data_IF_934236606297
#
_entry.id   IF_934236606297
#
_cell.length_a   1.000
_cell.length_b   1.000
_cell.length_c   1.000
_cell.angle_alpha   90.00
_cell.angle_beta   90.00
_cell.angle_gamma   90.00
#
_symmetry.space_group_name_H-M   'P 1'
#
loop_
_entity.id
_entity.type
_entity.pdbx_description
1 polymer ?
#
# COMPACT_ATOMS: atom_id res chain seq x y z
N UNK A 1 -4.21 19.65 -0.44
CA UNK A 1 -4.10 19.18 0.49
C UNK A 1 -4.65 17.75 0.40
N UNK A 2 -4.40 16.28 0.28
CA UNK A 2 -5.28 15.35 0.63
C UNK A 2 -5.06 14.44 2.01
N UNK A 3 -6.38 13.71 2.43
CA UNK A 3 -6.45 13.34 3.53
C UNK A 3 -5.35 11.67 3.36
N UNK A 4 -4.28 11.76 4.60
CA UNK A 4 -3.27 10.37 4.06
C UNK A 4 -4.18 9.88 5.56
N UNK A 5 -4.79 8.19 5.11
CA UNK A 5 -5.21 7.41 6.21
C UNK A 5 -4.06 6.45 5.89
N UNK A 6 -4.19 5.85 7.13
CA UNK A 6 -3.35 4.39 7.71
C UNK A 6 -4.23 3.30 7.90
N UNK A 7 -4.48 2.33 6.98
CA UNK A 7 -4.73 0.84 7.38
C UNK A 7 -4.33 0.68 8.97
N UNK A 8 -5.68 0.37 9.86
CA UNK A 8 -5.91 -0.54 11.28
C UNK A 8 -4.47 -0.76 11.18
N UNK A 9 -4.23 -2.14 10.44
CA UNK A 9 -2.99 -3.05 11.04
C UNK A 9 -1.69 -3.01 9.72
N UNK A 10 -1.37 -1.69 9.42
CA UNK A 10 -0.31 -1.20 8.58
C UNK A 10 1.21 -1.79 9.47
N UNK A 11 1.70 -2.07 8.72
CA UNK A 11 3.03 -2.75 9.27
C UNK A 11 4.04 -1.73 9.23
N UNK A 12 4.21 -0.54 10.04
CA UNK A 12 5.05 0.61 9.96
C UNK A 12 6.47 -0.17 10.63
N UNK A 13 6.47 -0.98 11.26
CA UNK A 13 7.36 -1.50 12.07
C UNK A 13 8.22 -2.33 10.67
N UNK A 14 7.86 -2.62 9.75
CA UNK A 14 8.70 -3.26 8.38
C UNK A 14 9.65 -1.92 7.88
N UNK A 15 9.16 -0.56 8.34
CA UNK A 15 9.82 0.32 7.48
C UNK A 15 11.53 0.55 7.90
N UNK A 16 11.19 0.13 9.36
CA UNK A 16 12.47 0.24 10.35
C UNK A 16 12.85 1.62 11.04
N UNK A 17 13.50 2.15 10.78
CA UNK A 17 13.92 3.33 11.89
C UNK A 17 14.03 4.81 10.88
N UNK A 18 13.76 6.03 11.27
CA UNK A 18 14.20 7.30 10.28
C UNK A 18 15.43 7.31 9.73
N UNK A 19 16.66 6.22 9.89
CA UNK A 19 18.00 6.29 8.82
C UNK A 19 17.73 5.30 7.65
N UNK A 20 16.65 4.61 8.27
CA UNK A 20 16.68 3.82 6.75
C UNK A 20 15.87 4.24 5.41
N UNK A 21 17.35 3.90 4.42
CA UNK A 21 16.73 4.57 3.18
C UNK A 21 14.84 4.58 3.02
N UNK A 22 14.57 3.30 3.30
CA UNK A 22 13.86 2.81 2.91
C UNK A 22 12.04 4.09 4.14
N UNK A 23 12.22 4.14 5.09
CA UNK A 23 11.51 4.83 5.42
C UNK A 23 11.44 6.44 5.23
N UNK A 24 12.48 6.70 4.94
CA UNK A 24 12.80 8.44 3.85
C UNK A 24 12.04 8.05 2.87
N UNK A 25 12.17 6.89 1.91
CA UNK A 25 11.63 7.53 0.60
C UNK A 25 9.93 7.25 1.00
N UNK A 26 9.23 6.52 1.93
CA UNK A 26 8.34 5.95 2.09
C UNK A 26 7.98 6.99 2.94
N UNK A 27 8.19 8.23 3.64
CA UNK A 27 7.70 9.65 3.97
C UNK A 27 7.74 10.94 2.82
N UNK A 28 8.55 10.77 2.24
CA UNK A 28 8.70 11.56 1.03
C UNK A 28 7.68 11.68 -0.21
N UNK A 29 7.04 9.85 -0.31
CA UNK A 29 5.93 9.46 -1.18
C UNK A 29 4.66 9.99 0.24
N UNK A 30 4.65 9.77 1.52
CA UNK A 30 3.04 10.43 2.17
C UNK A 30 3.29 11.62 2.05
N UNK A 31 4.03 12.74 1.91
CA UNK A 31 4.53 14.33 2.10
C UNK A 31 4.03 14.38 0.72
N UNK A 32 3.76 13.63 -0.41
CA UNK A 32 4.17 14.48 -2.10
C UNK A 32 1.95 13.54 -2.06
N UNK A 33 1.66 12.58 -1.78
CA UNK A 33 0.54 12.52 -1.75
C UNK A 33 -0.26 13.41 -0.79
N UNK A 34 0.02 13.93 0.86
CA UNK A 34 -0.48 14.78 1.21
C UNK A 34 -0.42 16.24 0.72
N UNK A 35 0.22 16.98 0.14
CA UNK A 35 0.50 18.19 -0.38
C UNK A 35 0.38 18.59 -1.66
N UNK A 36 0.45 17.59 -2.76
CA UNK A 36 0.63 17.26 -4.30
C UNK A 36 -0.76 16.69 -5.00
N UNK A 37 -1.48 15.86 -3.93
CA UNK A 37 -2.37 14.78 -3.86
C UNK A 37 -1.64 13.80 -5.38
N UNK A 38 -0.38 14.03 -5.52
CA UNK A 38 -0.02 12.66 -6.35
C UNK A 38 1.59 12.54 -5.63
N UNK A 39 2.22 11.34 -6.53
CA UNK A 39 3.56 11.20 -6.18
C UNK A 39 4.31 10.41 -7.59
N UNK A 40 5.41 11.29 -7.90
CA UNK A 40 6.14 11.13 -9.16
C UNK A 40 7.03 10.01 -8.60
N UNK A 41 7.61 9.56 -7.37
CA UNK A 41 8.51 9.02 -6.20
C UNK A 41 7.80 7.72 -6.46
N UNK A 42 8.58 7.03 -6.79
CA UNK A 42 8.55 5.21 -7.08
C UNK A 42 8.11 4.54 -7.86
N UNK A 43 7.91 5.29 -9.30
CA UNK A 43 7.66 4.28 -10.26
C UNK A 43 6.27 3.43 -10.11
N UNK A 44 4.81 4.65 -10.09
CA UNK A 44 3.91 4.16 -9.30
C UNK A 44 3.33 2.95 -10.09
N UNK A 45 2.60 2.14 -10.04
CA UNK A 45 1.90 1.18 -11.07
C UNK A 45 0.20 0.55 -10.32
N UNK A 46 -0.39 0.74 -11.10
CA UNK A 46 -1.64 0.93 -10.82
C UNK A 46 -2.13 -1.24 -11.18
N UNK A 47 -2.51 -1.32 -10.18
CA UNK A 47 -3.07 -3.20 -10.18
C UNK A 47 -4.10 -3.52 -9.47
N UNK A 48 -4.70 -4.35 -9.59
CA UNK A 48 -6.09 -4.91 -9.64
C UNK A 48 -5.72 -6.16 -8.41
N UNK A 49 -6.36 -5.78 -7.09
CA UNK A 49 -6.38 -6.51 -6.17
C UNK A 49 -7.18 -7.54 -5.93
N UNK A 50 -7.97 -7.97 -4.75
CA UNK A 50 -8.78 -8.85 -4.59
C UNK A 50 -10.24 -7.79 -4.29
N UNK A 51 -11.38 -8.36 -4.58
CA UNK A 51 -12.76 -7.68 -5.07
C UNK A 51 -12.93 -6.65 -6.11
N UNK A 52 -12.00 -6.22 -7.16
CA UNK A 52 -11.88 -5.54 -8.56
C UNK A 52 -11.70 -4.17 -7.63
N UNK A 53 -11.11 -3.80 -6.38
CA UNK A 53 -10.30 -2.92 -5.89
C UNK A 53 -9.12 -2.74 -7.01
N UNK A 54 -8.79 -1.32 -7.53
CA UNK A 54 -7.76 -0.75 -8.03
C UNK A 54 -7.28 -0.66 -6.55
N UNK A 55 -5.86 -0.94 -6.56
CA UNK A 55 -4.22 -0.54 -5.80
C UNK A 55 -3.39 0.25 -6.45
N UNK A 56 -2.81 1.09 -5.75
CA UNK A 56 -1.56 1.70 -7.03
C UNK A 56 -0.16 1.10 -6.03
N UNK A 57 0.30 0.90 -6.46
CA UNK A 57 1.75 0.65 -5.76
C UNK A 57 2.79 1.50 -6.63
N UNK A 58 3.94 2.14 -5.34
CA UNK A 58 4.73 2.60 -5.37
C UNK A 58 6.49 1.67 -4.98
N UNK A 59 7.17 1.76 -5.39
CA UNK A 59 8.74 1.31 -5.17
C UNK A 59 9.49 1.99 -3.90
N UNK A 60 9.42 1.57 -3.03
CA UNK A 60 10.04 2.51 -2.01
C UNK A 60 11.27 1.65 -1.89
N UNK A 61 12.10 0.65 -2.76
CA UNK A 61 13.10 -0.13 -2.61
C UNK A 61 13.47 -0.43 -3.72
N UNK A 62 15.15 -1.25 -4.32
CA UNK A 62 14.98 -2.07 -5.15
C UNK A 62 13.79 -3.39 -5.01
N UNK A 63 13.56 -3.73 -3.54
CA UNK A 63 13.30 -5.10 -3.28
C UNK A 63 11.26 -4.66 -2.56
N UNK A 64 11.31 -3.63 -2.30
CA UNK A 64 10.36 -2.81 -0.93
C UNK A 64 9.66 -1.94 -2.09
N UNK A 65 8.34 -2.57 -1.62
CA UNK A 65 7.15 -2.01 -2.16
C UNK A 65 5.70 -1.18 -1.57
N UNK A 66 5.76 -0.38 -1.67
CA UNK A 66 4.03 0.55 -1.11
C UNK A 66 2.74 0.66 -1.70
N UNK A 67 1.54 -0.15 -0.85
CA UNK A 67 0.56 -0.57 -1.43
C UNK A 67 -0.24 0.70 -0.87
N UNK A 68 -1.27 1.41 -1.78
CA UNK A 68 -2.05 2.03 -1.31
C UNK A 68 -3.28 2.51 -2.13
N UNK A 69 -4.21 3.03 -1.44
CA UNK A 69 -5.20 3.18 -2.69
C UNK A 69 -5.51 4.66 -2.56
N UNK A 70 -6.51 5.26 -3.71
CA UNK A 70 -6.94 6.98 -3.30
C UNK A 70 -8.57 6.26 -3.58
N UNK A 71 -9.25 6.86 -2.78
CA UNK A 71 -10.57 7.10 -2.24
C UNK A 71 -10.98 8.78 -2.52
N UNK A 72 -12.58 8.98 -3.14
CA UNK A 72 -13.64 9.90 -2.48
C UNK A 72 -13.87 9.95 -1.38
N UNK A 73 -13.49 10.72 -0.40
CA UNK A 73 -14.23 10.72 0.84
C UNK A 73 -14.89 12.34 1.02
N UNK A 74 -16.29 12.71 0.94
CA UNK A 74 -16.55 13.74 1.93
C UNK A 74 -16.24 14.70 0.04
N UNK A 75 -16.49 14.71 -0.99
CA UNK A 75 -15.82 15.22 -1.96
C UNK A 75 -14.30 15.73 -1.56
N UNK A 76 -13.36 14.83 -0.65
CA UNK A 76 -11.98 15.35 -0.88
C UNK A 76 -11.19 13.96 -0.92
N UNK A 77 -10.44 13.82 -1.79
CA UNK A 77 -9.49 13.14 -2.05
C UNK A 77 -8.84 12.59 -0.90
N UNK A 78 -8.84 11.16 -0.85
CA UNK A 78 -8.08 11.15 0.42
C UNK A 78 -7.23 9.26 -0.22
N UNK A 79 -6.23 9.38 0.42
CA UNK A 79 -5.13 8.52 0.33
C UNK A 79 -5.35 7.14 1.63
N UNK A 80 -5.37 5.97 0.93
CA UNK A 80 -5.30 4.59 2.23
C UNK A 80 -4.34 4.11 1.94
N UNK A 81 -3.18 3.81 2.94
CA UNK A 81 -2.17 3.69 2.85
C UNK A 81 -2.24 1.92 3.55
N UNK A 82 -2.21 0.87 2.75
CA UNK A 82 -2.60 -0.46 3.12
C UNK A 82 -1.71 -0.55 3.75
N UNK A 83 -0.66 -1.10 3.19
CA UNK A 83 0.70 -2.35 3.67
C UNK A 83 1.99 -2.09 3.04
N UNK A 84 3.06 -2.28 3.65
CA UNK A 84 4.49 -2.14 2.69
C UNK A 84 4.71 -3.75 2.56
N UNK A 85 5.20 -3.81 1.37
CA UNK A 85 5.39 -5.11 0.99
C UNK A 85 7.28 -5.38 0.92
N UNK A 86 7.58 -6.39 1.58
CA UNK A 86 8.48 -6.50 1.59
C UNK A 86 9.35 -7.51 0.07
N UNK A 87 10.39 -7.24 0.13
CA UNK A 87 10.72 -8.00 -0.71
C UNK A 87 10.22 -8.60 -1.89
N UNK A 88 9.52 -8.04 -2.66
CA UNK A 88 8.81 -7.75 -3.64
C UNK A 88 7.77 -9.20 -3.34
N UNK A 89 7.70 -10.06 -1.74
CA UNK A 89 6.55 -10.87 -1.85
C UNK A 89 5.16 -10.79 -1.71
N UNK A 90 4.58 -10.48 -2.33
CA UNK A 90 3.31 -10.06 -3.00
C UNK A 90 2.43 -11.51 -2.35
N UNK A 91 3.09 -12.66 -2.06
CA UNK A 91 2.18 -14.04 -1.55
C UNK A 91 1.96 -13.34 -0.35
N UNK A 92 2.86 -13.03 0.74
CA UNK A 92 2.34 -12.00 1.79
C UNK A 92 1.32 -11.32 2.53
N UNK A 93 1.28 -10.31 0.85
CA UNK A 93 0.07 -9.34 0.89
C UNK A 93 -1.10 -9.70 0.86
N UNK A 94 -1.80 -9.05 2.14
CA UNK A 94 -3.14 -9.48 2.46
C UNK A 94 -4.47 -8.87 1.35
N UNK A 95 -4.31 -8.17 0.45
CA UNK A 95 -4.70 -7.53 -0.48
C UNK A 95 -4.65 -7.91 -1.76
N UNK A 96 -3.31 -8.21 -1.78
CA UNK A 96 -2.92 -9.02 -3.81
C UNK A 96 -3.60 -10.71 -3.56
N UNK A 97 -2.92 -10.82 -2.40
CA UNK A 97 -3.44 -12.51 -2.45
C UNK A 97 -4.85 -13.02 -2.24
N UNK A 98 -5.19 -13.58 -3.42
CA UNK A 98 -6.68 -14.28 -3.56
C UNK A 98 -6.81 -14.45 -2.24
N UNK A 99 -7.28 -14.27 -1.15
CA UNK A 99 -8.16 -15.31 -0.18
C UNK A 99 -9.11 -16.40 -1.27
N UNK A 100 -7.76 -17.62 -1.76
CA UNK A 100 -8.23 -18.80 -2.07
C UNK A 100 -9.50 -19.00 -0.33
N UNK A 101 -10.59 -19.09 -1.20
CA UNK A 101 -11.40 -19.62 -0.14
C UNK A 101 -11.39 -20.79 0.70
N UNK A 102 -10.42 -21.49 1.62
CA UNK A 102 -10.35 -22.50 2.02
C UNK A 102 -11.68 -22.99 2.22
N UNK A 103 -12.82 -23.54 1.00
CA UNK A 103 -13.91 -24.03 0.86
C UNK A 103 -12.78 -25.50 1.68
N UNK A 104 -13.13 -25.39 3.26
CA UNK A 104 -13.44 -26.74 4.10
C UNK A 104 -14.20 -27.59 3.25
N UNK A 105 -13.73 -28.46 2.55
CA UNK A 105 -14.25 -29.58 1.94
C UNK A 105 -14.16 -30.99 3.25
N UNK A 106 -15.20 -30.59 4.06
CA UNK A 106 -15.79 -31.11 4.97
C UNK A 106 -16.56 -31.76 4.37
N UNK A 107 -16.98 -33.04 3.72
CA UNK A 107 -17.66 -34.00 3.31
C UNK A 107 -17.20 -35.49 3.40
N UNK A 108 -17.17 -36.02 4.47
CA UNK A 108 -17.72 -36.96 5.11
C UNK A 108 -18.12 -38.51 3.93
#
# INVERSE_FOLDING_TARGET
MSIVLFYKKFNDHDLGDDKSSLRKKFNEIIKDLKENNSTSQGNIKLIKGDGNIEYSRAKLSDSDRLLFTSIKHKNKDAFVILEVILNHDYHKSRFLTKRENKKHRSNK
#
